data_IF_963078291204
#
_entry.id   IF_963078291204
#
_cell.length_a   1.000
_cell.length_b   1.000
_cell.length_c   1.000
_cell.angle_alpha   90.00
_cell.angle_beta   90.00
_cell.angle_gamma   90.00
#
_symmetry.space_group_name_H-M   'P 1'
#
loop_
_entity.id
_entity.type
_entity.pdbx_description
1 polymer ?
#
# COMPACT_ATOMS: atom_id res chain seq x y z
N UNK A 1 -54.25 -3.03 1.39
CA UNK A 1 -53.61 -4.45 1.53
C UNK A 1 -53.87 -4.95 0.14
N UNK A 2 -55.23 -5.02 -1.01
CA UNK A 2 -55.43 -5.72 -2.10
C UNK A 2 -55.04 -5.34 -3.27
N UNK A 3 -54.90 -3.82 -3.43
CA UNK A 3 -53.98 -2.92 -4.34
C UNK A 3 -52.37 -3.45 -4.42
N UNK A 4 -51.80 -2.93 -2.97
CA UNK A 4 -50.57 -3.36 -3.40
C UNK A 4 -50.22 -4.80 -3.81
N UNK A 5 -51.12 -5.73 -3.09
CA UNK A 5 -50.09 -7.25 -3.81
C UNK A 5 -50.43 -7.33 -5.58
N UNK A 6 -52.11 -6.79 -6.13
CA UNK A 6 -52.01 -6.47 -7.41
C UNK A 6 -50.76 -5.70 -8.33
N UNK A 7 -50.16 -4.40 -7.77
CA UNK A 7 -49.33 -3.59 -8.14
C UNK A 7 -47.88 -3.85 -7.69
N UNK A 8 -47.91 -5.40 -7.01
CA UNK A 8 -46.29 -6.09 -6.85
C UNK A 8 -46.45 -7.34 -7.83
N UNK A 9 -47.80 -7.73 -8.44
CA UNK A 9 -47.46 -8.42 -9.40
C UNK A 9 -47.49 -8.34 -10.38
N UNK A 10 -48.00 -7.09 -11.23
CA UNK A 10 -47.92 -6.52 -12.39
C UNK A 10 -46.56 -6.03 -12.34
N UNK A 11 -45.68 -5.45 -11.32
CA UNK A 11 -44.36 -4.89 -11.68
C UNK A 11 -43.46 -6.48 -11.55
N UNK A 12 -44.38 -7.84 -11.02
CA UNK A 12 -43.16 -8.66 -11.10
C UNK A 12 -43.44 -9.29 -12.57
N UNK A 13 -44.88 -9.43 -13.15
CA UNK A 13 -45.32 -10.10 -14.72
C UNK A 13 -44.22 -8.79 -15.42
N UNK A 14 -43.96 -7.66 -15.23
CA UNK A 14 -43.26 -6.48 -15.97
C UNK A 14 -42.14 -7.08 -16.77
N UNK A 15 -41.01 -7.08 -15.00
CA UNK A 15 -40.06 -7.60 -15.00
C UNK A 15 -39.66 -9.12 -15.41
N UNK A 16 -40.43 -9.96 -14.96
CA UNK A 16 -40.10 -11.30 -15.64
C UNK A 16 -40.34 -11.57 -16.71
N UNK A 17 -41.47 -10.53 -17.47
CA UNK A 17 -41.03 -10.29 -19.65
C UNK A 17 -40.21 -9.94 -19.88
N UNK A 18 -39.32 -9.13 -19.14
CA UNK A 18 -38.19 -8.64 -19.44
C UNK A 18 -36.71 -9.03 -19.35
N UNK A 19 -36.87 -9.89 -18.23
CA UNK A 19 -35.62 -10.58 -17.71
C UNK A 19 -35.21 -11.71 -18.82
N UNK A 20 -36.33 -12.01 -19.38
CA UNK A 20 -36.65 -13.47 -20.76
C UNK A 20 -35.94 -12.55 -21.86
N UNK A 21 -35.69 -11.51 -22.42
CA UNK A 21 -35.40 -11.20 -23.38
C UNK A 21 -33.64 -10.41 -23.11
N UNK A 22 -33.56 -10.73 -21.94
CA UNK A 22 -31.95 -10.17 -21.95
C UNK A 22 -31.01 -10.89 -21.87
N UNK A 23 -29.92 -11.44 -22.78
CA UNK A 23 -28.97 -12.10 -22.79
C UNK A 23 -28.39 -11.69 -21.77
N UNK A 24 -27.91 -12.47 -20.91
CA UNK A 24 -27.05 -12.02 -19.78
C UNK A 24 -26.18 -12.06 -20.20
N UNK A 25 -24.89 -10.35 -19.93
CA UNK A 25 -23.61 -10.74 -20.38
C UNK A 25 -23.01 -10.88 -19.49
N UNK A 26 -22.84 -12.68 -19.29
CA UNK A 26 -21.65 -13.37 -18.55
C UNK A 26 -20.56 -12.72 -18.10
N UNK A 27 -19.71 -12.08 -19.13
CA UNK A 27 -18.46 -11.60 -18.59
C UNK A 27 -18.50 -10.19 -17.99
N UNK A 28 -20.03 -9.28 -17.94
CA UNK A 28 -19.84 -8.28 -16.71
C UNK A 28 -20.27 -8.71 -15.22
N UNK A 29 -21.41 -9.82 -15.19
CA UNK A 29 -21.67 -10.84 -13.71
C UNK A 29 -20.19 -11.05 -13.54
N UNK A 30 -19.54 -11.77 -14.02
CA UNK A 30 -17.88 -12.44 -13.75
C UNK A 30 -17.33 -11.28 -13.55
N UNK A 31 -17.22 -10.11 -14.16
CA UNK A 31 -16.49 -9.32 -13.71
C UNK A 31 -16.88 -8.45 -12.36
N UNK A 32 -18.20 -8.01 -12.41
CA UNK A 32 -18.53 -7.51 -11.15
C UNK A 32 -18.87 -9.04 -9.55
N UNK A 33 -18.74 -9.90 -10.12
CA UNK A 33 -17.83 -10.67 -8.47
C UNK A 33 -17.09 -10.82 -8.56
N UNK A 34 -16.15 -11.16 -9.18
CA UNK A 34 -14.61 -10.82 -9.04
C UNK A 34 -14.36 -9.39 -8.10
N UNK A 35 -15.35 -8.70 -8.47
CA UNK A 35 -14.96 -7.44 -8.09
C UNK A 35 -15.64 -7.26 -6.68
N UNK A 36 -16.36 -7.95 -6.42
CA UNK A 36 -17.56 -8.03 -4.43
C UNK A 36 -16.70 -9.20 -3.99
N UNK A 37 -15.62 -10.25 -4.62
CA UNK A 37 -14.76 -11.06 -4.24
C UNK A 37 -13.82 -10.50 -3.68
N UNK A 38 -12.83 -9.46 -4.00
CA UNK A 38 -11.98 -8.44 -3.84
C UNK A 38 -12.25 -7.53 -2.84
N UNK A 39 -13.44 -6.99 -2.85
CA UNK A 39 -13.69 -5.74 -1.98
C UNK A 39 -13.76 -6.60 -0.70
N UNK A 40 -15.10 -8.15 -0.34
CA UNK A 40 -14.98 -8.64 0.78
C UNK A 40 -13.32 -9.14 1.32
N UNK A 41 -12.60 -9.84 0.44
CA UNK A 41 -11.16 -10.16 1.04
C UNK A 41 -10.30 -8.82 1.72
N UNK A 42 -10.69 -7.83 0.56
CA UNK A 42 -10.09 -6.62 1.52
C UNK A 42 -10.30 -6.17 2.67
N UNK A 43 -11.80 -6.62 3.12
CA UNK A 43 -12.35 -6.24 4.35
C UNK A 43 -12.05 -7.31 5.44
N UNK A 44 -11.48 -8.75 4.86
CA UNK A 44 -11.36 -9.44 5.98
C UNK A 44 -10.12 -9.49 6.01
N UNK A 45 -9.10 -9.22 5.17
CA UNK A 45 -7.66 -9.07 5.50
C UNK A 45 -7.60 -7.83 6.09
N UNK A 46 -8.32 -6.78 6.65
CA UNK A 46 -8.03 -5.95 7.59
C UNK A 46 -8.21 -6.67 9.00
N UNK A 47 -8.93 -7.80 8.90
CA UNK A 47 -8.60 -8.51 10.88
C UNK A 47 -8.26 -9.75 10.72
N UNK A 48 -7.98 -10.33 9.50
CA UNK A 48 -6.88 -11.69 9.48
C UNK A 48 -5.94 -11.41 8.02
N UNK A 49 -4.74 -11.66 8.50
CA UNK A 49 -3.56 -11.95 7.02
C UNK A 49 -3.91 -13.12 6.17
N UNK A 50 -4.74 -13.06 5.28
CA UNK A 50 -5.03 -13.73 4.12
C UNK A 50 -3.87 -13.86 3.01
N UNK A 51 -3.03 -14.69 3.38
CA UNK A 51 -1.59 -15.10 2.31
C UNK A 51 -2.04 -15.34 0.84
N UNK A 52 -3.08 -15.24 0.77
CA UNK A 52 -3.78 -15.57 -0.64
C UNK A 52 -4.53 -14.42 -1.60
N UNK A 53 -4.04 -13.48 -1.11
CA UNK A 53 -4.38 -11.84 -1.99
C UNK A 53 -2.74 -11.74 -2.54
N UNK A 54 -2.69 -11.86 -4.23
CA UNK A 54 -1.56 -11.48 -4.77
C UNK A 54 -1.53 -9.93 -4.69
N UNK A 55 -1.08 -9.63 -4.03
CA UNK A 55 -0.72 -8.14 -3.98
C UNK A 55 -0.70 -7.28 -5.21
N UNK A 56 -1.38 -7.36 -6.16
CA UNK A 56 -1.05 -6.52 -7.13
C UNK A 56 -0.59 -5.29 -7.08
N UNK A 57 0.50 -5.35 -7.53
CA UNK A 57 1.30 -4.09 -7.34
C UNK A 57 0.65 -2.67 -8.04
N UNK A 58 -0.07 -1.96 -7.76
CA UNK A 58 -0.63 -0.60 -8.63
C UNK A 58 0.02 0.05 -8.41
N UNK A 59 -0.17 0.81 -9.99
CA UNK A 59 1.58 1.25 -10.05
C UNK A 59 0.64 2.81 -10.20
N UNK A 60 1.57 3.61 -9.18
CA UNK A 60 1.16 4.99 -8.53
C UNK A 60 1.81 6.30 -9.86
N UNK A 61 0.88 6.41 -10.61
CA UNK A 61 1.85 7.57 -11.24
C UNK A 61 2.20 8.38 -10.87
N UNK A 62 1.38 9.09 -9.57
CA UNK A 62 1.32 10.48 -9.24
C UNK A 62 2.83 10.41 -8.34
N UNK A 63 2.91 9.10 -8.27
CA UNK A 63 4.77 9.26 -7.30
C UNK A 63 6.03 8.78 -7.79
N UNK A 64 5.43 8.65 -9.51
CA UNK A 64 6.94 8.14 -10.22
C UNK A 64 7.59 9.67 -10.68
N UNK A 65 7.32 10.68 -10.12
CA UNK A 65 8.18 12.28 -10.07
C UNK A 65 9.62 11.90 -8.95
N UNK A 66 8.64 11.08 -7.72
CA UNK A 66 9.70 10.73 -6.49
C UNK A 66 10.53 9.63 -6.81
N UNK A 67 10.43 8.99 -7.86
CA UNK A 67 11.35 8.14 -8.73
C UNK A 67 12.20 8.38 -9.74
N UNK A 68 13.90 9.01 -8.83
CA UNK A 68 14.78 9.35 -9.99
C UNK A 68 14.68 8.32 -10.84
N UNK A 69 14.74 8.20 -12.15
CA UNK A 69 15.51 7.54 -13.19
C UNK A 69 16.06 8.15 -13.54
N UNK A 70 17.71 7.82 -13.13
CA UNK A 70 18.57 8.60 -14.19
C UNK A 70 18.68 8.06 -15.64
N UNK A 71 18.20 8.79 -16.17
CA UNK A 71 18.59 9.15 -17.65
C UNK A 71 19.93 8.90 -18.28
N UNK A 72 20.50 7.49 -18.36
CA UNK A 72 21.91 7.95 -18.92
C UNK A 72 22.83 7.24 -17.63
N UNK A 73 22.80 7.15 -16.51
CA UNK A 73 23.37 7.11 -15.72
C UNK A 73 23.94 5.88 -15.67
N UNK A 74 25.59 5.77 -15.93
CA UNK A 74 25.93 4.53 -15.58
C UNK A 74 25.95 3.41 -14.30
N UNK A 75 25.41 2.16 -14.82
CA UNK A 75 25.34 1.28 -13.41
C UNK A 75 26.12 1.26 -12.40
N UNK A 76 25.65 1.68 -11.46
CA UNK A 76 26.76 1.83 -10.18
C UNK A 76 26.21 0.55 -9.35
N UNK A 77 27.04 -0.25 -8.70
CA UNK A 77 26.66 -1.74 -7.92
C UNK A 77 26.10 -1.12 -6.54
N UNK A 78 27.01 -0.27 -6.36
CA UNK A 78 26.70 0.74 -4.70
C UNK A 78 25.26 1.46 -4.31
N UNK A 79 24.93 1.73 -5.60
CA UNK A 79 23.20 2.25 -5.33
C UNK A 79 22.09 1.49 -5.96
N UNK A 80 22.41 -0.10 -6.41
CA UNK A 80 21.46 -0.77 -7.27
C UNK A 80 20.46 -0.75 -5.76
N UNK A 81 20.84 -1.10 -4.74
CA UNK A 81 20.14 -1.74 -3.42
C UNK A 81 18.74 -0.65 -3.16
N UNK A 82 19.93 0.57 -3.00
CA UNK A 82 19.54 1.94 -2.59
C UNK A 82 17.73 2.54 -3.58
N UNK A 83 18.32 2.30 -5.11
CA UNK A 83 17.03 2.08 -5.86
C UNK A 83 15.83 1.16 -5.45
N UNK A 84 16.59 -0.02 -5.31
CA UNK A 84 15.66 -1.26 -5.46
C UNK A 84 14.73 -0.74 -3.84
N UNK A 85 15.32 -0.68 -3.09
CA UNK A 85 14.46 -0.17 -1.74
C UNK A 85 13.65 0.87 -1.73
N UNK A 86 13.93 2.53 -2.51
CA UNK A 86 13.23 3.47 -3.14
C UNK A 86 11.88 3.08 -3.98
N UNK A 87 12.14 2.22 -4.84
CA UNK A 87 11.51 1.81 -5.63
C UNK A 87 10.02 0.43 -4.93
N UNK A 88 10.99 -0.30 -4.20
CA UNK A 88 9.86 -1.32 -3.91
C UNK A 88 8.98 -0.30 -2.36
N UNK A 89 9.89 0.18 -1.41
CA UNK A 89 8.90 1.15 -0.88
C UNK A 89 8.00 2.46 -1.45
N UNK A 90 8.34 2.65 -2.34
CA UNK A 90 7.10 3.94 -3.10
C UNK A 90 6.18 3.20 -3.76
N UNK A 91 6.53 2.08 -4.42
CA UNK A 91 5.32 1.34 -5.53
C UNK A 91 4.78 0.18 -4.14
N UNK A 92 5.33 -0.18 -3.21
CA UNK A 92 4.82 -0.90 -1.95
C UNK A 92 3.54 -0.59 -1.60
N UNK A 93 2.55 -1.41 -1.01
CA UNK A 93 1.16 -0.57 -0.32
C UNK A 93 1.25 -0.52 1.05
N UNK A 94 2.10 -1.30 1.41
CA UNK A 94 1.50 -1.31 3.11
C UNK A 94 2.87 -0.56 3.79
N UNK A 95 3.72 -0.94 3.10
CA UNK A 95 4.90 0.36 4.22
C UNK A 95 4.88 1.90 4.47
N UNK A 96 4.70 2.18 2.56
CA UNK A 96 4.47 3.45 2.72
C UNK A 96 3.57 4.21 2.93
N UNK A 97 2.18 3.17 3.36
CA UNK A 97 0.61 3.46 3.45
C UNK A 97 0.70 4.05 5.14
N UNK A 98 1.53 2.56 5.56
CA UNK A 98 1.52 2.70 7.45
C UNK A 98 2.37 4.03 7.60
N UNK A 99 3.52 4.23 7.37
CA UNK A 99 4.36 5.39 7.65
C UNK A 99 3.91 6.66 7.80
N UNK A 100 3.38 6.90 6.23
CA UNK A 100 2.64 7.96 5.88
C UNK A 100 1.21 8.25 6.90
N UNK A 101 0.90 7.24 7.55
CA UNK A 101 -0.12 7.29 8.52
C UNK A 101 0.25 7.97 9.88
N UNK A 102 1.26 6.97 10.02
CA UNK A 102 2.19 7.76 11.13
C UNK A 102 2.69 8.98 11.71
N UNK A 103 3.23 9.66 10.73
CA UNK A 103 3.81 10.75 10.41
C UNK A 103 2.77 11.31 10.45
N UNK A 104 1.29 11.44 9.79
CA UNK A 104 0.32 12.51 9.66
C UNK A 104 -0.49 12.39 11.69
N UNK A 105 -0.60 11.24 12.02
CA UNK A 105 -0.99 10.99 13.36
C UNK A 105 -0.11 11.49 14.62
N UNK A 106 1.54 11.44 14.32
CA UNK A 106 2.31 12.61 15.00
C UNK A 106 2.67 13.83 14.54
N UNK A 107 1.87 14.30 13.27
CA UNK A 107 2.30 15.80 13.17
C UNK A 107 0.73 16.18 14.10
N UNK A 108 -0.19 15.21 13.96
CA UNK A 108 -2.00 15.62 14.32
C UNK A 108 -1.45 16.01 16.00
N UNK A 109 -0.80 15.32 16.91
CA UNK A 109 -0.39 15.05 18.08
C UNK A 109 0.24 15.91 18.73
N UNK A 110 1.35 16.36 18.08
CA UNK A 110 2.48 17.30 17.61
C UNK A 110 1.78 18.64 18.25
N UNK A 111 0.86 19.57 17.39
CA UNK A 111 0.01 20.34 16.93
C UNK A 111 -0.90 20.33 18.52
N UNK A 112 -1.24 19.01 18.56
CA UNK A 112 -2.80 19.56 19.56
C UNK A 112 -1.77 19.80 20.89
N UNK A 113 -1.09 18.90 20.91
CA UNK A 113 -0.31 18.99 22.66
C UNK A 113 0.62 20.15 23.09
N UNK A 114 1.09 21.41 21.98
CA UNK A 114 1.52 22.62 22.02
C UNK A 114 2.27 22.89 22.92
N UNK A 115 2.74 21.81 23.74
CA UNK A 115 4.08 22.07 24.86
C UNK A 115 5.30 21.62 24.03
N UNK A 116 6.43 22.14 23.68
CA UNK A 116 7.36 21.75 23.56
C UNK A 116 8.31 20.25 23.69
N UNK A 117 8.57 20.23 25.25
CA UNK A 117 9.03 19.22 25.82
C UNK A 117 8.36 17.48 25.26
N UNK A 118 6.88 17.71 25.28
CA UNK A 118 6.00 16.73 25.02
C UNK A 118 5.91 16.65 23.67
N UNK A 119 5.79 17.62 22.68
CA UNK A 119 5.91 17.46 21.16
C UNK A 119 7.13 16.82 21.19
N UNK A 120 8.51 16.89 21.08
CA UNK A 120 9.77 16.43 21.32
C UNK A 120 9.62 14.74 21.17
N UNK A 121 9.19 14.54 22.67
CA UNK A 121 8.75 13.06 23.49
C UNK A 121 8.22 12.39 22.21
N UNK A 122 6.78 12.96 22.04
CA UNK A 122 5.99 12.36 21.00
C UNK A 122 6.70 11.81 19.33
N UNK A 123 8.06 13.26 18.72
CA UNK A 123 8.16 13.12 17.71
C UNK A 123 9.23 11.68 17.95
N UNK A 124 10.12 11.92 19.11
CA UNK A 124 11.06 10.37 18.95
C UNK A 124 10.39 9.31 19.38
N UNK A 125 9.41 9.04 19.98
CA UNK A 125 8.49 8.04 19.90
C UNK A 125 8.13 7.79 18.55
N UNK A 126 7.45 8.53 17.84
CA UNK A 126 7.16 8.45 16.63
C UNK A 126 8.49 8.12 15.45
N UNK A 127 9.14 8.37 15.86
CA UNK A 127 10.86 8.10 15.34
C UNK A 127 10.86 6.28 15.46
N UNK A 128 10.75 6.16 16.55
CA UNK A 128 11.16 4.51 16.99
C UNK A 128 10.29 3.58 16.93
N UNK A 129 8.96 4.08 16.54
CA UNK A 129 7.94 3.15 15.72
C UNK A 129 8.08 3.06 14.08
N UNK A 130 8.51 4.25 13.43
CA UNK A 130 8.76 4.17 12.41
C UNK A 130 10.14 3.00 11.94
N UNK A 131 11.17 3.14 12.89
CA UNK A 131 11.77 2.71 12.98
C UNK A 131 11.73 1.14 12.75
N UNK A 132 10.86 0.61 13.41
CA UNK A 132 10.46 -0.97 13.97
C UNK A 132 10.06 -1.51 13.01
N UNK A 133 9.19 -0.19 12.32
CA UNK A 133 8.58 -0.45 11.16
C UNK A 133 9.26 -1.40 9.69
N UNK A 134 10.12 0.23 9.89
CA UNK A 134 10.91 -0.13 8.29
C UNK A 134 11.95 -1.64 9.01
N UNK A 135 11.89 -1.85 9.48
CA UNK A 135 13.04 -3.73 9.65
C UNK A 135 12.16 -4.75 9.73
N UNK A 136 10.83 -4.24 9.40
CA UNK A 136 10.07 -5.45 8.80
C UNK A 136 9.90 -5.31 7.83
N UNK A 137 10.00 -4.23 6.91
CA UNK A 137 10.09 -4.17 5.33
C UNK A 137 11.38 -4.61 4.55
N UNK A 138 12.77 -4.26 5.65
CA UNK A 138 13.91 -4.80 5.40
C UNK A 138 13.80 -6.66 5.22
N UNK A 139 13.32 -6.94 6.00
CA UNK A 139 13.08 -8.58 5.79
C UNK A 139 12.42 -9.16 5.06
N UNK A 140 11.08 -8.83 4.65
CA UNK A 140 10.40 -9.07 3.44
C UNK A 140 11.11 -8.63 2.16
N UNK A 141 12.20 -7.68 1.87
CA UNK A 141 12.69 -6.93 0.22
C UNK A 141 13.91 -7.88 0.29
N UNK A 142 14.72 -7.83 1.61
CA UNK A 142 16.15 -8.57 2.02
C UNK A 142 16.15 -10.41 1.27
N UNK A 143 15.23 -10.96 2.12
CA UNK A 143 14.77 -12.38 1.67
C UNK A 143 13.74 -12.38 0.50
N UNK A 144 13.48 -11.36 -0.11
CA UNK A 144 13.04 -12.01 -1.92
C UNK A 144 13.92 -12.40 -2.50
N UNK A 145 12.90 -12.89 -3.76
CA UNK A 145 13.99 -13.83 -4.79
C UNK A 145 14.70 -13.30 -5.60
N UNK A 146 14.79 -11.64 -6.00
CA UNK A 146 15.73 -10.82 -6.53
C UNK A 146 17.15 -10.48 -6.16
N UNK A 147 17.00 -10.32 -4.74
CA UNK A 147 18.23 -10.23 -4.42
C UNK A 147 19.24 -11.22 -3.81
N UNK A 148 18.42 -12.60 -3.76
CA UNK A 148 19.03 -13.78 -3.93
C UNK A 148 20.04 -13.89 -5.33
N UNK A 149 19.15 -13.61 -6.09
CA UNK A 149 19.48 -14.29 -7.72
C UNK A 149 20.59 -12.99 -8.27
N UNK A 150 20.51 -12.45 -7.51
CA UNK A 150 21.81 -11.13 -8.05
C UNK A 150 23.09 -11.77 -7.58
N UNK A 151 24.40 -11.33 -7.92
CA UNK A 151 25.73 -12.01 -7.65
C UNK A 151 26.69 -10.89 -7.27
N UNK A 152 25.86 -10.35 -5.76
CA UNK A 152 26.28 -9.31 -5.29
C UNK A 152 26.29 -9.64 -3.95
N UNK A 153 27.36 -8.78 -3.19
CA UNK A 153 27.63 -9.30 -1.53
C UNK A 153 26.64 -9.13 -0.96
N UNK A 154 26.49 -9.37 0.84
CA UNK A 154 25.24 -9.25 1.36
C UNK A 154 25.55 -7.70 1.85
N UNK A 155 26.64 -7.49 1.90
CA UNK A 155 27.05 -6.47 2.43
C UNK A 155 26.71 -5.32 2.19
N UNK A 156 26.57 -5.30 0.34
CA UNK A 156 26.09 -4.09 -0.36
C UNK A 156 24.92 -4.01 -0.18
N UNK A 157 24.02 -5.18 0.23
CA UNK A 157 22.26 -4.94 0.34
C UNK A 157 22.21 -4.22 1.43
N UNK A 158 23.06 -4.41 2.68
CA UNK A 158 22.68 -3.38 4.24
C UNK A 158 22.99 -2.41 4.01
N UNK A 159 24.26 -1.96 3.32
CA UNK A 159 24.85 -0.58 2.82
C UNK A 159 23.02 0.25 2.38
N UNK A 160 23.01 -0.52 1.08
CA UNK A 160 22.32 0.12 -0.01
C UNK A 160 20.63 0.58 1.14
N UNK A 161 20.40 -0.58 2.52
CA UNK A 161 19.27 -0.50 2.60
C UNK A 161 19.34 0.77 4.23
N UNK A 162 20.58 1.07 4.22
CA UNK A 162 20.98 2.00 5.44
C UNK A 162 21.03 3.15 4.91
N UNK A 163 21.27 3.49 3.95
CA UNK A 163 21.77 4.43 2.79
C UNK A 163 20.16 4.95 2.76
N UNK A 164 19.37 4.31 2.31
CA UNK A 164 18.05 4.43 2.32
C UNK A 164 17.00 4.56 3.55
N UNK A 165 17.34 4.02 4.75
CA UNK A 165 16.68 4.47 5.74
C UNK A 165 16.96 5.74 6.69
N UNK A 166 18.70 6.39 6.35
CA UNK A 166 18.96 7.48 7.21
C UNK A 166 18.54 8.53 6.34
N UNK A 167 18.39 8.43 4.81
CA UNK A 167 17.34 9.49 3.89
C UNK A 167 15.77 9.38 4.21
N UNK A 168 15.69 8.68 4.88
CA UNK A 168 13.78 8.26 4.63
C UNK A 168 13.73 9.06 6.30
N UNK A 169 14.72 8.87 7.16
CA UNK A 169 14.56 9.07 8.44
C UNK A 169 15.09 11.14 8.73
N UNK A 170 15.71 11.65 7.85
CA UNK A 170 16.23 12.33 7.72
C UNK A 170 14.47 13.51 7.18
N UNK A 171 14.17 13.14 6.47
CA UNK A 171 13.24 13.79 5.41
C UNK A 171 12.08 13.94 6.70
N UNK A 172 11.85 12.74 7.58
CA UNK A 172 11.36 13.12 8.38
C UNK A 172 11.23 13.46 9.44
N UNK A 173 12.54 13.16 10.20
CA UNK A 173 13.13 14.46 11.38
C UNK A 173 13.15 15.73 10.82
N UNK A 174 13.48 16.27 9.16
CA UNK A 174 12.67 17.88 8.48
C UNK A 174 11.57 18.20 9.01
N UNK A 175 10.36 17.37 8.98
CA UNK A 175 9.12 17.64 8.64
C UNK A 175 8.38 17.36 10.41
N UNK A 176 9.52 16.74 11.36
CA UNK A 176 8.44 16.75 13.04
C UNK A 176 9.41 18.12 13.44
#
# INVERSE_FOLDING_TARGET
>A
AFLIMILLFVIYLVLKSRADHYLIPWEKVIAIEQQHHTNYYKFVNMFTDVKHLRESAVRRSYLDFLLPVPKGAKFNENRMYLYLFIRSFVRGRDAFSIILRLVIIALILMVWLSQPVVSLIIGSLFMYIILLQMSQFYTQQAYGLWPQVWPVSDTKVIAGYQQFLNRLMIIIAITF
#
